data_IF_173628356025
#
_entry.id   IF_173628356025
#
_cell.length_a   1.000
_cell.length_b   1.000
_cell.length_c   1.000
_cell.angle_alpha   90.00
_cell.angle_beta   90.00
_cell.angle_gamma   90.00
#
_symmetry.space_group_name_H-M   'P 1'
#
loop_
_entity.id
_entity.type
_entity.pdbx_description
1 polymer ?
#
# COMPACT_ATOMS: atom_id res chain seq x y z
N UNK A 1 11.30 -6.90 -4.32
CA UNK A 1 9.90 -6.24 -4.28
C UNK A 1 10.28 -7.02 -2.78
N UNK A 2 9.98 -8.27 -2.56
CA UNK A 2 10.02 -9.10 -1.00
C UNK A 2 11.06 -8.49 0.37
N UNK A 3 12.23 -8.12 -0.60
CA UNK A 3 12.97 -7.47 0.54
C UNK A 3 12.98 -6.17 0.97
N UNK A 4 12.15 -5.02 0.31
CA UNK A 4 11.54 -3.84 0.76
C UNK A 4 10.54 -3.76 1.88
N UNK A 5 9.59 -4.81 1.11
CA UNK A 5 8.37 -4.36 1.49
C UNK A 5 7.97 -4.50 3.55
N UNK A 6 9.11 -5.48 4.25
CA UNK A 6 9.15 -5.07 5.64
C UNK A 6 9.52 -3.82 5.75
N UNK A 7 10.53 -3.54 5.09
CA UNK A 7 11.17 -1.67 5.35
C UNK A 7 9.94 -0.69 5.12
N UNK A 8 8.93 -0.87 4.12
CA UNK A 8 7.85 -0.05 3.84
C UNK A 8 6.96 -0.62 5.35
N UNK A 9 6.35 -1.69 5.40
CA UNK A 9 5.34 -2.00 6.16
C UNK A 9 5.78 -1.64 7.63
N UNK A 10 7.07 -1.61 8.49
CA UNK A 10 7.82 -0.98 9.62
C UNK A 10 7.71 0.73 9.54
N UNK A 11 8.29 1.12 8.30
CA UNK A 11 7.64 2.83 8.47
C UNK A 11 5.86 3.20 8.01
N UNK A 12 5.16 2.32 7.65
CA UNK A 12 3.55 2.57 7.93
C UNK A 12 3.35 2.44 9.52
N UNK A 13 3.97 1.53 9.83
CA UNK A 13 3.52 1.23 11.02
C UNK A 13 3.46 2.19 12.08
N UNK A 14 4.57 3.36 12.03
CA UNK A 14 5.42 4.20 13.26
C UNK A 14 4.15 5.53 12.73
N UNK A 15 4.07 5.28 11.76
CA UNK A 15 3.00 6.44 11.00
C UNK A 15 1.44 6.27 11.75
N UNK A 16 1.05 5.09 11.68
CA UNK A 16 -0.46 4.47 12.24
C UNK A 16 -0.14 4.32 13.34
N UNK A 17 0.81 4.07 14.04
CA UNK A 17 0.66 4.24 15.69
C UNK A 17 0.75 5.70 16.16
N UNK A 18 0.98 6.80 15.61
CA UNK A 18 0.83 8.10 15.73
C UNK A 18 -0.48 8.37 15.93
N UNK A 19 -1.18 7.86 15.07
CA UNK A 19 -2.65 8.21 14.85
C UNK A 19 -3.31 7.45 15.72
N UNK A 20 -4.22 8.19 16.69
CA UNK A 20 -5.26 7.84 17.70
C UNK A 20 -6.74 7.40 16.77
N UNK A 21 -6.77 7.17 15.54
CA UNK A 21 -7.81 6.92 14.42
C UNK A 21 -7.75 6.89 12.95
N UNK A 22 -7.11 5.90 12.61
CA UNK A 22 -6.32 5.69 11.27
C UNK A 22 -7.62 5.12 10.32
N UNK A 23 -8.06 6.30 9.36
CA UNK A 23 -9.30 5.91 8.44
C UNK A 23 -9.04 4.76 7.82
N UNK A 24 -7.69 4.85 7.20
CA UNK A 24 -7.53 4.11 6.10
C UNK A 24 -6.13 4.61 5.42
N UNK A 25 -5.92 3.79 4.08
CA UNK A 25 -4.76 4.36 2.95
C UNK A 25 -5.27 4.48 1.45
N UNK A 26 -4.32 5.68 1.10
CA UNK A 26 -4.74 6.00 -0.20
C UNK A 26 -3.66 5.64 -0.76
N UNK A 27 -3.58 4.64 -1.80
CA UNK A 27 -2.60 4.18 -2.12
C UNK A 27 -2.57 4.73 -4.59
N UNK A 28 -1.67 5.28 -3.87
CA UNK A 28 -1.35 6.04 -5.87
C UNK A 28 -0.22 4.83 -6.46
N UNK A 29 -0.48 4.61 -7.72
CA UNK A 29 0.45 3.47 -8.61
C UNK A 29 0.43 3.60 -10.05
N UNK A 30 1.08 2.88 -10.73
CA UNK A 30 0.75 3.07 -11.89
C UNK A 30 0.51 1.44 -12.46
N UNK A 31 -0.81 0.70 -13.24
CA UNK A 31 -0.87 -0.39 -13.97
C UNK A 31 0.46 -1.19 -14.65
N UNK A 32 0.77 0.26 -15.28
CA UNK A 32 1.96 -0.46 -16.49
C UNK A 32 3.20 -0.58 -16.16
N UNK A 33 3.23 0.25 -14.89
CA UNK A 33 5.20 -0.43 -14.31
C UNK A 33 5.05 -1.42 -13.16
N UNK A 34 6.36 -2.73 -13.66
CA UNK A 34 6.82 -3.13 -12.37
C UNK A 34 6.17 -3.44 -11.21
N UNK A 35 7.12 -1.58 -10.64
CA UNK A 35 6.94 -1.55 -9.73
C UNK A 35 5.34 -1.06 -8.99
N UNK A 36 4.96 -0.31 -9.67
CA UNK A 36 3.51 0.23 -9.47
C UNK A 36 2.35 -1.03 -9.70
N UNK A 37 2.89 -1.68 -10.39
CA UNK A 37 1.52 -3.10 -10.54
C UNK A 37 2.17 -4.12 -9.66
N UNK A 38 2.83 -4.48 -9.34
CA UNK A 38 4.03 -6.29 -8.52
C UNK A 38 3.88 -5.71 -7.28
N UNK A 39 4.88 -4.48 -6.80
CA UNK A 39 4.92 -4.45 -5.69
C UNK A 39 3.69 -3.89 -4.86
N UNK A 40 3.24 -2.78 -5.82
CA UNK A 40 1.76 -2.40 -4.76
C UNK A 40 0.61 -3.43 -4.70
N UNK A 41 0.85 -4.66 -5.31
CA UNK A 41 -0.16 -5.57 -5.04
C UNK A 41 -0.09 -6.57 -3.76
N UNK A 42 1.32 -6.34 -4.03
CA UNK A 42 2.15 -7.16 -2.70
C UNK A 42 2.12 -6.35 -1.35
N UNK A 43 1.96 -4.88 -1.72
CA UNK A 43 1.89 -4.34 -0.44
C UNK A 43 0.53 -4.65 0.16
N UNK A 44 -0.15 -4.63 -0.56
CA UNK A 44 -1.53 -4.32 -0.28
C UNK A 44 -2.31 -5.74 -0.15
N UNK A 45 -1.89 -6.94 -0.09
CA UNK A 45 -1.97 -8.08 0.64
C UNK A 45 -1.51 -8.06 1.54
N UNK A 46 -0.02 -7.42 2.05
CA UNK A 46 0.18 -7.23 3.68
C UNK A 46 -0.73 -6.30 4.49
N UNK A 47 -1.10 -4.90 3.34
CA UNK A 47 -1.70 -4.06 4.62
C UNK A 47 -3.16 -4.74 4.49
N UNK A 48 -3.61 -5.99 4.40
CA UNK A 48 -4.71 -6.46 4.00
C UNK A 48 -5.01 -7.42 5.26
N UNK A 49 -3.82 -7.76 5.71
CA UNK A 49 -3.51 -8.99 6.50
C UNK A 49 -3.24 -8.18 7.72
N UNK A 50 -2.34 -6.98 8.38
CA UNK A 50 -2.23 -5.97 9.18
C UNK A 50 -3.34 -5.19 9.66
N UNK A 51 -4.15 -4.33 8.64
CA UNK A 51 -4.92 -3.56 8.67
C UNK A 51 -6.42 -3.80 8.13
N UNK A 52 -6.99 -4.92 8.17
CA UNK A 52 -7.94 -5.95 7.63
C UNK A 52 -8.98 -4.81 7.46
N UNK A 53 -9.41 -3.95 8.93
CA UNK A 53 -10.61 -3.55 8.90
C UNK A 53 -10.41 -1.87 8.00
N UNK A 54 -9.72 -1.61 8.12
CA UNK A 54 -9.68 -0.07 7.21
C UNK A 54 -9.41 0.04 6.15
N UNK A 55 -9.90 1.17 5.34
CA UNK A 55 -10.32 1.38 3.93
C UNK A 55 -9.05 1.29 3.14
N UNK A 56 -9.29 0.72 2.30
CA UNK A 56 -8.00 0.84 1.48
C UNK A 56 -8.36 1.60 -0.58
N UNK A 57 -8.15 2.89 -0.52
CA UNK A 57 -8.46 3.46 -1.61
C UNK A 57 -7.46 3.48 -2.64
N UNK A 58 -7.98 3.26 -4.26
CA UNK A 58 -6.79 2.82 -5.21
C UNK A 58 -6.85 3.69 -6.12
N UNK A 59 -5.52 4.68 -6.36
CA UNK A 59 -5.64 5.90 -7.54
C UNK A 59 -4.45 5.10 -8.62
N UNK A 60 -5.17 4.36 -9.40
CA UNK A 60 -4.30 3.83 -10.44
C UNK A 60 -4.39 3.95 -11.70
N UNK A 61 -2.69 4.39 -11.96
CA UNK A 61 -2.85 5.20 -13.36
C UNK A 61 -3.11 4.37 -14.59
N UNK A 62 -3.86 4.10 -15.56
CA UNK A 62 -3.90 3.58 -16.47
C UNK A 62 -2.82 3.65 -18.18
N UNK A 63 -2.30 2.85 -18.13
CA UNK A 63 -1.94 3.01 -19.57
C UNK A 63 -1.97 3.73 -20.94
N UNK A 64 -1.72 4.62 -20.91
CA UNK A 64 -2.48 5.07 -22.45
C UNK A 64 -2.05 4.14 -23.43
N UNK A 65 -2.70 3.70 -24.86
CA UNK A 65 -2.58 3.37 -25.79
C UNK A 65 -0.92 4.08 -27.10
#
# INVERSE_FOLDING_TARGET
>A
GKEIVDLVLDRIRKLADQCTGLQGFLIFHSFGGGTGSGFTSLLMERLSVDYGKKSKLEFAVYPAP
#
